data_IF_477012693149
#
_entry.id   IF_477012693149
#
_cell.length_a   1.000
_cell.length_b   1.000
_cell.length_c   1.000
_cell.angle_alpha   90.00
_cell.angle_beta   90.00
_cell.angle_gamma   90.00
#
_symmetry.space_group_name_H-M   'P 1'
#
loop_
_entity.id
_entity.type
_entity.pdbx_description
1 polymer ?
#
# COMPACT_ATOMS: atom_id res chain seq x y z
N UNK A 1 4.98 -12.50 13.78
CA UNK A 1 5.60 -12.04 12.55
C UNK A 1 6.16 -10.66 13.40
N UNK A 2 7.15 -10.44 12.42
CA UNK A 2 7.99 -8.90 13.58
C UNK A 2 7.65 -7.82 12.17
N UNK A 3 6.84 -7.00 13.18
CA UNK A 3 6.96 -5.30 12.13
C UNK A 3 7.27 -4.09 12.87
N UNK A 4 8.94 -3.02 11.98
CA UNK A 4 8.99 -2.02 12.13
C UNK A 4 8.19 -1.08 11.67
N UNK A 5 7.48 -0.28 12.73
CA UNK A 5 7.16 0.78 12.05
C UNK A 5 7.20 2.09 12.62
N UNK A 6 7.73 3.15 11.18
CA UNK A 6 8.41 4.27 11.95
C UNK A 6 7.74 5.16 11.15
N UNK A 7 8.11 6.73 11.31
CA UNK A 7 7.09 8.08 10.97
C UNK A 7 6.76 8.85 11.83
N UNK A 8 5.98 9.89 11.83
CA UNK A 8 5.92 10.65 12.62
C UNK A 8 4.59 10.93 13.67
N UNK A 9 4.21 11.79 14.20
CA UNK A 9 2.86 11.57 15.09
C UNK A 9 1.70 10.84 14.74
N UNK A 10 1.60 10.60 13.44
CA UNK A 10 0.29 9.55 13.49
C UNK A 10 0.71 8.14 14.22
N UNK A 11 1.90 7.40 13.59
CA UNK A 11 2.08 6.51 13.81
C UNK A 11 2.96 6.58 15.34
N UNK A 12 3.22 7.58 16.04
CA UNK A 12 3.44 7.39 17.24
C UNK A 12 2.36 7.71 18.66
N UNK A 13 1.13 8.30 17.86
CA UNK A 13 -0.02 8.56 18.74
C UNK A 13 -0.87 7.33 19.75
N UNK A 14 -1.41 7.67 20.90
CA UNK A 14 -1.77 6.82 21.48
C UNK A 14 -2.85 6.77 22.12
N UNK A 15 -4.44 8.29 21.76
CA UNK A 15 -5.05 8.64 21.59
C UNK A 15 -6.11 7.57 23.01
N UNK A 16 -5.32 8.10 23.73
CA UNK A 16 -6.11 7.65 25.11
C UNK A 16 -5.84 6.27 25.47
N UNK A 17 -4.93 5.33 24.76
CA UNK A 17 -4.81 4.38 24.79
C UNK A 17 -3.12 4.43 25.87
N UNK A 18 -2.41 3.15 26.40
CA UNK A 18 -1.32 2.77 27.10
C UNK A 18 -0.22 2.59 25.88
N UNK A 19 -0.52 2.23 24.84
CA UNK A 19 0.47 2.17 23.56
C UNK A 19 0.05 3.43 22.67
N UNK A 20 0.71 3.13 21.44
CA UNK A 20 0.32 3.71 19.82
C UNK A 20 -1.23 3.33 19.59
N UNK A 21 -1.99 4.06 19.24
CA UNK A 21 -3.23 3.30 18.85
C UNK A 21 -3.09 1.93 17.25
N UNK A 22 -1.94 2.71 16.72
CA UNK A 22 -1.94 1.51 15.51
C UNK A 22 -1.56 0.27 16.05
N UNK A 23 -0.32 0.47 17.33
CA UNK A 23 0.08 -0.88 17.84
C UNK A 23 -1.19 -1.75 18.66
N UNK A 24 -2.31 -1.04 19.05
CA UNK A 24 -3.21 -1.44 19.91
C UNK A 24 -4.05 -2.76 18.73
N UNK A 25 -4.76 -1.75 17.79
CA UNK A 25 -5.08 -2.36 16.55
C UNK A 25 -4.71 -3.54 16.13
N UNK A 26 -3.21 -2.99 15.87
CA UNK A 26 -2.90 -4.48 14.84
C UNK A 26 -2.78 -5.57 15.70
N UNK A 27 -2.09 -5.47 17.23
CA UNK A 27 -1.74 -6.66 17.79
C UNK A 27 -3.67 -7.07 18.22
N UNK A 28 -4.57 -6.27 18.41
CA UNK A 28 -5.83 -7.23 18.34
C UNK A 28 -6.26 -7.73 17.66
N UNK A 29 -6.22 -7.60 15.89
CA UNK A 29 -6.79 -7.88 15.26
C UNK A 29 -5.54 -8.82 13.67
N UNK A 30 -4.41 -8.78 14.54
CA UNK A 30 -3.44 -9.69 13.71
C UNK A 30 -2.53 -10.69 15.28
N UNK A 31 -2.71 -12.22 14.93
CA UNK A 31 -2.27 -13.13 15.80
C UNK A 31 -0.46 -13.19 15.75
N UNK A 32 -0.13 -13.13 16.76
CA UNK A 32 1.41 -13.27 16.95
C UNK A 32 1.93 -12.48 16.03
N UNK A 33 1.80 -10.87 16.10
CA UNK A 33 2.21 -9.84 15.53
C UNK A 33 3.63 -9.55 16.86
N UNK A 34 4.54 -9.27 16.72
CA UNK A 34 5.44 -8.25 17.20
C UNK A 34 5.71 -7.18 16.82
N UNK A 35 5.64 -6.19 17.61
CA UNK A 35 6.06 -4.56 16.98
C UNK A 35 6.82 -3.92 17.41
N UNK A 36 7.93 -3.52 16.74
CA UNK A 36 8.63 -2.49 17.26
C UNK A 36 8.27 -0.62 16.94
N UNK A 37 8.10 -0.24 17.42
CA UNK A 37 7.47 1.46 16.71
C UNK A 37 8.50 2.46 17.34
N UNK A 38 9.14 2.53 15.60
CA UNK A 38 10.11 4.04 16.34
C UNK A 38 9.64 5.37 15.93
N UNK A 39 8.78 5.53 15.46
CA UNK A 39 8.01 6.37 14.94
C UNK A 39 8.15 7.85 16.51
N UNK A 40 8.32 9.17 15.29
CA UNK A 40 8.66 10.24 16.16
C UNK A 40 7.90 11.47 15.97
N UNK A 41 6.99 12.24 16.87
CA UNK A 41 6.18 13.24 16.68
C UNK A 41 6.92 13.85 16.19
N UNK A 42 5.93 14.79 15.13
CA UNK A 42 6.66 15.94 14.50
C UNK A 42 7.60 16.28 13.90
N UNK A 43 8.47 14.87 12.86
CA UNK A 43 9.31 14.89 12.04
C UNK A 43 8.92 14.79 10.96
N UNK A 44 9.51 15.38 9.84
CA UNK A 44 9.36 15.13 8.32
C UNK A 44 10.61 14.62 7.82
N UNK A 45 10.70 14.71 6.32
CA UNK A 45 11.67 13.75 5.37
C UNK A 45 13.27 14.38 5.72
N UNK A 46 13.35 15.32 6.16
CA UNK A 46 15.03 15.90 6.77
C UNK A 46 15.51 14.89 7.62
N UNK A 47 14.76 14.98 8.92
CA UNK A 47 14.73 14.30 10.29
C UNK A 47 14.76 12.67 10.15
N UNK A 48 13.87 12.05 9.48
CA UNK A 48 14.06 10.80 8.78
C UNK A 48 15.15 10.65 8.04
N UNK A 49 15.55 11.02 7.25
CA UNK A 49 16.74 11.31 6.47
C UNK A 49 17.92 11.08 6.87
N UNK A 50 18.40 12.05 8.19
CA UNK A 50 19.63 12.61 9.20
C UNK A 50 19.44 11.00 10.03
N UNK A 51 18.36 10.77 10.37
CA UNK A 51 17.79 9.43 11.84
C UNK A 51 18.14 8.09 11.40
N UNK A 52 17.55 7.97 9.85
CA UNK A 52 17.13 6.47 9.20
C UNK A 52 18.17 5.23 9.92
N UNK A 53 19.49 5.63 10.08
CA UNK A 53 20.04 4.79 10.70
C UNK A 53 19.82 4.29 12.29
N UNK A 54 19.64 5.18 12.76
CA UNK A 54 18.82 5.10 14.33
C UNK A 54 17.31 4.30 14.18
N UNK A 55 16.11 5.02 13.38
CA UNK A 55 15.26 4.49 13.73
C UNK A 55 14.87 3.19 12.59
N UNK A 56 15.68 2.86 11.77
CA UNK A 56 15.89 1.54 11.05
C UNK A 56 16.75 1.02 10.68
N UNK A 57 17.95 1.27 10.71
CA UNK A 57 19.11 0.59 10.48
C UNK A 57 19.84 -0.30 11.31
N UNK A 58 19.73 0.17 12.25
CA UNK A 58 20.35 -0.43 13.86
C UNK A 58 19.37 -1.09 14.72
N UNK A 59 17.93 -1.54 14.31
CA UNK A 59 17.08 -2.22 14.80
C UNK A 59 17.27 -3.56 14.64
N UNK A 60 16.66 -4.48 15.15
CA UNK A 60 16.50 -5.48 14.57
C UNK A 60 15.73 -6.09 13.59
N UNK A 61 16.41 -6.83 11.66
CA UNK A 61 15.58 -6.99 11.02
C UNK A 61 14.16 -6.93 11.08
N UNK A 62 12.80 -6.58 10.76
CA UNK A 62 11.55 -6.84 11.08
C UNK A 62 11.46 -8.38 9.82
N UNK A 63 10.53 -8.67 9.40
CA UNK A 63 9.72 -8.99 8.59
C UNK A 63 9.51 -8.16 7.78
N UNK A 64 8.93 -7.06 7.83
CA UNK A 64 8.33 -5.68 7.52
C UNK A 64 8.82 -4.51 7.90
N UNK A 65 8.84 -3.87 7.02
CA UNK A 65 9.08 -2.13 7.73
C UNK A 65 7.89 -1.41 6.79
N UNK A 66 7.80 -0.45 8.05
CA UNK A 66 6.05 0.45 7.67
C UNK A 66 6.91 1.56 7.52
N UNK A 67 7.01 2.79 6.93
CA UNK A 67 7.03 4.16 7.34
C UNK A 67 5.82 5.10 6.05
N UNK A 68 5.42 5.56 7.35
CA UNK A 68 4.40 7.23 7.61
C UNK A 68 5.19 8.41 7.34
N UNK A 69 5.62 9.01 6.42
CA UNK A 69 5.97 10.12 6.18
C UNK A 69 5.05 11.50 5.17
N UNK A 70 5.61 12.58 5.55
CA UNK A 70 5.12 13.59 4.56
C UNK A 70 4.07 14.33 5.53
N UNK A 71 3.01 13.93 5.82
CA UNK A 71 2.68 14.99 6.98
C UNK A 71 3.09 16.21 7.75
N UNK A 72 4.17 16.24 8.20
CA UNK A 72 4.59 17.71 8.41
C UNK A 72 5.57 17.94 7.11
N UNK A 73 6.10 17.54 5.95
CA UNK A 73 6.83 17.85 5.04
C UNK A 73 5.82 18.80 4.04
N UNK A 74 4.29 18.59 3.87
CA UNK A 74 3.25 18.87 3.04
C UNK A 74 2.06 20.11 4.18
N UNK A 75 3.01 20.43 5.34
CA UNK A 75 2.40 21.43 6.15
C UNK A 75 2.78 22.76 6.03
N UNK A 76 2.22 23.81 5.75
CA UNK A 76 2.85 25.00 5.35
C UNK A 76 3.99 25.69 6.53
N UNK A 77 3.67 25.63 7.81
CA UNK A 77 4.54 26.02 8.54
C UNK A 77 5.80 25.43 8.65
N UNK A 78 6.20 24.07 7.94
CA UNK A 78 7.25 23.13 8.55
C UNK A 78 7.90 22.56 6.62
N UNK A 79 6.92 23.51 5.93
CA UNK A 79 7.10 22.64 4.04
C UNK A 79 8.49 22.58 3.73
N UNK A 80 8.43 21.40 3.73
CA UNK A 80 9.50 20.53 2.79
C UNK A 80 9.23 20.89 1.05
N UNK A 81 9.78 21.24 0.11
CA UNK A 81 9.55 21.36 -0.99
C UNK A 81 9.50 20.16 -1.83
N UNK A 82 8.69 19.93 -2.32
CA UNK A 82 8.49 18.56 -3.51
C UNK A 82 9.84 17.94 -3.74
N UNK A 83 10.75 18.50 -4.31
CA UNK A 83 11.98 18.08 -5.37
C UNK A 83 12.96 17.81 -4.11
N UNK A 84 12.77 18.57 -2.87
CA UNK A 84 13.54 18.30 -1.84
C UNK A 84 13.10 16.81 -1.23
N UNK A 85 11.75 16.85 -0.99
CA UNK A 85 11.09 15.33 -0.49
C UNK A 85 11.39 14.39 -1.02
N UNK A 86 11.24 14.20 -2.57
CA UNK A 86 11.41 12.97 -3.17
C UNK A 86 13.20 13.08 -3.33
N UNK A 87 14.16 13.79 -3.24
CA UNK A 87 15.21 13.66 -3.00
C UNK A 87 15.75 12.85 -1.28
N UNK A 88 15.09 13.29 -0.30
CA UNK A 88 15.02 12.66 1.02
C UNK A 88 14.73 11.15 0.85
N UNK A 89 13.02 11.14 0.03
CA UNK A 89 13.04 9.82 0.05
C UNK A 89 13.72 8.99 -0.74
N UNK A 90 14.32 9.38 -1.84
CA UNK A 90 14.94 8.95 -2.41
C UNK A 90 16.51 8.15 -1.82
N UNK A 91 16.94 8.75 -0.99
CA UNK A 91 18.18 8.90 -0.07
C UNK A 91 17.41 7.92 0.89
N UNK A 92 16.65 7.82 1.42
CA UNK A 92 16.05 7.02 2.57
C UNK A 92 15.74 5.56 2.24
N UNK A 93 15.10 5.45 0.84
CA UNK A 93 14.70 4.23 -0.10
C UNK A 93 16.02 3.66 -0.21
N UNK A 94 17.38 4.09 -0.80
CA UNK A 94 18.70 3.42 -0.95
C UNK A 94 19.34 2.84 0.42
N UNK A 95 18.87 3.49 1.40
CA UNK A 95 19.84 3.00 2.35
C UNK A 95 18.85 2.21 2.85
N UNK A 96 17.65 2.46 3.10
CA UNK A 96 16.81 0.96 3.75
C UNK A 96 16.83 0.03 2.83
N UNK A 97 17.17 -0.33 1.95
CA UNK A 97 17.14 -1.18 0.82
C UNK A 97 18.61 -2.24 0.97
N UNK A 98 19.81 -1.55 1.74
CA UNK A 98 20.40 -2.03 2.41
C UNK A 98 20.60 -3.38 3.44
N UNK A 99 19.59 -3.37 3.91
CA UNK A 99 18.96 -4.24 4.53
C UNK A 99 17.71 -4.75 4.41
N UNK A 100 16.82 -4.38 3.80
CA UNK A 100 15.54 -4.95 3.56
C UNK A 100 15.23 -5.22 2.55
N UNK A 101 14.70 -6.24 1.94
CA UNK A 101 14.17 -6.16 0.72
C UNK A 101 13.12 -5.37 -0.27
N UNK A 102 13.36 -5.11 -1.20
CA UNK A 102 11.78 -4.29 -1.63
C UNK A 102 10.36 -4.32 -1.06
N UNK A 103 10.14 -5.61 -1.34
CA UNK A 103 8.86 -6.56 -0.70
C UNK A 103 8.96 -6.47 0.52
N UNK A 104 9.93 -6.19 1.56
CA UNK A 104 9.46 -6.29 3.03
C UNK A 104 9.32 -4.31 3.63
N UNK A 105 9.44 -3.59 2.12
CA UNK A 105 9.11 -2.17 2.60
C UNK A 105 7.84 -1.94 2.09
N UNK A 106 6.66 -0.94 2.90
CA UNK A 106 5.60 -0.33 2.91
C UNK A 106 5.51 1.20 2.88
N UNK A 107 5.83 1.76 2.31
CA UNK A 107 5.57 3.11 2.11
C UNK A 107 4.32 3.35 2.12
N UNK A 108 3.99 4.15 3.23
CA UNK A 108 2.58 4.89 3.79
C UNK A 108 2.70 6.23 3.19
N UNK A 109 1.34 6.81 2.19
CA UNK A 109 1.31 8.25 1.85
C UNK A 109 0.65 8.52 2.90
N UNK A 110 0.97 10.18 3.43
CA UNK A 110 0.29 10.88 4.24
C UNK A 110 -1.00 10.79 4.43
N UNK A 111 -1.78 11.02 5.05
CA UNK A 111 -3.07 10.91 5.66
C UNK A 111 -3.94 12.33 5.09
N UNK A 112 -5.36 11.92 4.52
CA UNK A 112 -6.25 13.04 4.19
C UNK A 112 -6.74 13.76 5.63
N UNK A 113 -6.97 15.05 5.23
CA UNK A 113 -7.27 16.17 6.33
C UNK A 113 -8.80 16.33 6.21
N UNK A 114 -9.54 16.83 7.64
CA UNK A 114 -10.38 17.32 7.18
C UNK A 114 -10.14 18.96 7.45
N UNK A 115 -10.29 19.55 6.04
CA UNK A 115 -10.06 21.13 5.72
C UNK A 115 -10.83 22.03 6.83
N UNK A 116 -11.98 21.80 6.86
CA UNK A 116 -12.73 22.62 7.83
C UNK A 116 -11.87 22.14 9.27
N UNK A 117 -11.28 22.45 9.85
CA UNK A 117 -10.47 22.23 10.97
C UNK A 117 -9.00 22.30 10.84
N UNK A 118 -8.32 22.16 9.60
CA UNK A 118 -6.89 22.18 9.78
C UNK A 118 -6.85 23.15 8.82
N UNK A 119 -5.62 23.57 9.70
CA UNK A 119 -5.34 25.35 8.95
C UNK A 119 -3.77 25.65 8.05
N UNK A 120 -3.44 24.72 8.23
CA UNK A 120 -1.58 24.31 7.75
C UNK A 120 -1.62 23.65 6.62
N UNK A 121 -2.70 22.88 6.45
CA UNK A 121 -2.47 21.78 5.33
C UNK A 121 -4.02 22.03 4.47
N UNK A 122 -4.06 21.22 3.46
CA UNK A 122 -4.81 21.16 2.49
C UNK A 122 -4.51 20.02 1.84
N UNK A 123 -5.73 19.05 1.08
CA UNK A 123 -6.04 17.75 0.51
C UNK A 123 -5.14 17.63 -0.92
N UNK A 124 -5.16 19.01 -1.31
CA UNK A 124 -4.70 18.71 -2.91
C UNK A 124 -2.95 18.89 -2.41
N UNK A 125 -2.33 19.38 -1.72
CA UNK A 125 -0.56 19.58 -1.48
C UNK A 125 -0.70 18.04 -0.74
N UNK A 126 -1.54 17.78 0.24
CA UNK A 126 -1.23 16.36 0.76
C UNK A 126 -1.24 15.10 -0.34
N UNK A 127 -2.05 15.53 -1.49
CA UNK A 127 -2.33 14.23 -1.98
C UNK A 127 -0.90 14.35 -3.15
N UNK A 128 -0.30 15.27 -3.77
CA UNK A 128 0.73 16.19 -4.36
C UNK A 128 1.72 15.21 -3.52
N UNK A 129 1.89 15.07 -2.23
CA UNK A 129 3.00 14.18 -1.29
C UNK A 129 2.76 12.69 -1.34
N UNK A 130 1.51 12.54 -1.33
CA UNK A 130 1.10 10.81 -1.69
C UNK A 130 1.75 10.45 -3.09
N UNK A 131 1.53 11.13 -3.90
CA UNK A 131 1.92 10.80 -5.19
C UNK A 131 3.09 11.02 -5.18
N UNK A 132 4.04 11.63 -4.69
CA UNK A 132 5.98 11.24 -4.45
C UNK A 132 6.39 10.24 -3.34
N UNK A 133 5.65 10.31 -2.85
CA UNK A 133 5.49 8.48 -1.43
C UNK A 133 5.46 7.52 -2.73
N UNK A 134 3.98 7.71 -3.54
CA UNK A 134 4.33 6.69 -4.90
C UNK A 134 4.99 5.67 -5.12
N UNK A 135 5.53 7.12 -6.05
CA UNK A 135 6.41 7.40 -7.51
C UNK A 135 8.01 6.80 -6.67
N UNK A 136 8.36 7.10 -5.24
CA UNK A 136 9.40 6.45 -5.07
C UNK A 136 9.04 4.71 -4.96
N UNK A 137 8.05 4.49 -4.20
CA UNK A 137 7.73 2.63 -3.86
C UNK A 137 7.75 2.40 -5.13
N UNK A 138 7.50 3.23 -6.31
CA UNK A 138 7.30 2.39 -7.85
C UNK A 138 8.50 2.37 -8.07
N UNK A 139 9.32 2.85 -8.35
CA UNK A 139 10.97 3.52 -8.94
C UNK A 139 11.60 2.35 -8.10
N UNK A 140 11.37 2.10 -6.43
CA UNK A 140 12.65 1.07 -6.31
C UNK A 140 11.88 -0.15 -5.71
N UNK A 141 10.46 -0.37 -6.23
CA UNK A 141 9.70 -2.02 -6.68
C UNK A 141 9.28 -2.21 -5.14
N UNK A 142 9.05 -1.06 -3.87
CA UNK A 142 8.05 -1.48 -2.70
C UNK A 142 7.03 -1.74 -2.55
N UNK A 143 6.22 -1.67 -1.63
CA UNK A 143 5.51 -1.51 -1.52
C UNK A 143 4.50 0.42 -1.27
N UNK A 144 3.40 0.53 -1.88
CA UNK A 144 2.81 1.94 -1.55
C UNK A 144 1.36 1.49 -0.52
N UNK A 145 1.17 1.99 0.48
CA UNK A 145 -0.45 1.71 0.78
C UNK A 145 -0.54 3.34 0.97
N UNK A 146 -1.49 3.58 0.15
CA UNK A 146 -2.12 4.39 -0.01
C UNK A 146 -3.65 5.31 0.77
N UNK A 147 -2.54 5.64 2.34
CA UNK A 147 -3.66 6.22 3.13
C UNK A 147 -4.84 7.48 3.17
N UNK A 148 -3.81 8.22 2.16
CA UNK A 148 -4.74 9.53 1.64
C UNK A 148 -6.21 8.93 0.89
N UNK A 149 -5.98 8.04 -0.42
CA UNK A 149 -7.18 7.35 -0.53
C UNK A 149 -8.30 6.61 0.36
N UNK A 150 -7.41 5.32 0.80
CA UNK A 150 -8.21 4.77 2.40
C UNK A 150 -8.96 5.54 2.68
N UNK A 151 -8.93 6.70 3.30
CA UNK A 151 -9.78 7.99 4.12
C UNK A 151 -11.08 8.02 3.18
N UNK A 152 -10.77 8.38 1.78
CA UNK A 152 -11.86 8.85 0.80
C UNK A 152 -12.77 7.87 0.94
N UNK A 153 -13.73 7.06 1.66
CA UNK A 153 -15.00 6.22 2.06
C UNK A 153 -16.27 6.57 2.09
N UNK A 154 -17.27 6.17 1.03
CA UNK A 154 -18.58 6.33 1.43
C UNK A 154 -19.27 6.27 2.81
N UNK A 155 -18.53 5.10 4.10
CA UNK A 155 -18.81 5.14 5.31
C UNK A 155 -18.72 6.36 6.22
N UNK A 156 -17.86 7.22 6.01
CA UNK A 156 -17.78 8.25 7.10
C UNK A 156 -17.09 9.39 6.35
N UNK A 157 -17.46 10.33 6.76
CA UNK A 157 -16.50 11.66 6.54
C UNK A 157 -15.43 11.77 7.17
N UNK A 158 -14.44 12.85 6.42
CA UNK A 158 -12.71 13.22 6.87
C UNK A 158 -13.07 13.54 8.58
N UNK A 159 -14.13 14.74 8.46
CA UNK A 159 -14.54 14.72 10.02
C UNK A 159 -14.72 13.97 11.18
N UNK A 160 -15.17 12.41 10.70
CA UNK A 160 -15.67 11.85 11.56
C UNK A 160 -13.91 10.74 11.86
N UNK A 161 -13.59 10.58 10.49
CA UNK A 161 -11.86 10.00 10.93
C UNK A 161 -11.16 10.99 10.99
N UNK A 162 -10.86 11.94 11.25
CA UNK A 162 -9.83 12.99 11.65
C UNK A 162 -10.42 13.74 12.89
N UNK A 163 -11.61 12.72 13.99
CA UNK A 163 -11.79 12.92 15.16
C UNK A 163 -10.86 11.95 16.12
N UNK A 164 -9.95 12.96 16.50
CA UNK A 164 -8.78 11.91 17.47
C UNK A 164 -9.19 12.97 18.63
N UNK A 165 -8.32 12.64 19.96
CA UNK A 165 -8.67 13.57 21.23
C UNK A 165 -8.08 15.42 20.54
N UNK A 166 -7.32 15.64 19.81
CA UNK A 166 -7.08 16.54 19.20
C UNK A 166 -8.09 17.23 18.73
N UNK A 167 -8.80 16.94 17.99
CA UNK A 167 -10.15 17.02 17.16
C UNK A 167 -9.54 18.03 16.19
N UNK A 168 -8.12 18.38 15.68
CA UNK A 168 -7.38 19.15 15.04
C UNK A 168 -7.84 19.08 13.88
N UNK A 169 -8.25 17.73 13.04
CA UNK A 169 -9.04 17.89 11.96
C UNK A 169 -7.91 16.71 10.81
N UNK A 170 -6.38 16.46 11.34
CA UNK A 170 -5.14 15.94 11.04
C UNK A 170 -5.16 14.71 11.86
N UNK A 171 -5.21 14.75 12.76
CA UNK A 171 -4.94 13.03 13.65
C UNK A 171 -5.90 12.16 14.36
N UNK A 172 -6.35 11.74 13.27
CA UNK A 172 -7.77 10.70 13.47
C UNK A 172 -7.89 9.73 14.67
N UNK A 173 -9.41 9.50 15.01
CA UNK A 173 -9.82 8.99 16.13
C UNK A 173 -9.73 7.10 15.70
N UNK A 174 -9.99 6.75 16.68
CA UNK A 174 -10.65 4.99 16.45
C UNK A 174 -10.84 4.73 14.86
N UNK A 175 -11.76 5.36 14.17
CA UNK A 175 -12.08 5.09 12.79
C UNK A 175 -10.79 5.07 12.14
N UNK A 176 -10.28 6.28 12.11
CA UNK A 176 -9.02 6.27 10.87
C UNK A 176 -7.90 5.26 11.39
N UNK A 177 -7.85 4.82 12.96
CA UNK A 177 -6.63 3.64 13.12
C UNK A 177 -7.04 2.35 12.48
N UNK A 178 -8.77 2.35 12.53
CA UNK A 178 -9.03 1.14 11.73
C UNK A 178 -8.74 1.26 10.96
N UNK A 179 -9.25 2.36 9.96
CA UNK A 179 -9.07 2.17 8.34
C UNK A 179 -7.34 2.12 8.11
N UNK A 180 -6.35 2.50 8.54
CA UNK A 180 -4.70 2.27 8.33
C UNK A 180 -4.86 1.17 9.14
N UNK A 181 -4.79 0.50 10.60
CA UNK A 181 -4.96 -0.77 10.68
C UNK A 181 -5.11 -2.06 9.43
N UNK A 182 -6.38 -1.84 9.14
CA UNK A 182 -7.28 -2.85 8.36
C UNK A 182 -6.28 -2.76 6.80
N UNK A 183 -6.36 -1.60 6.57
CA UNK A 183 -4.95 -1.28 5.11
C UNK A 183 -4.06 -1.63 5.72
N UNK A 184 -3.25 -1.89 6.45
CA UNK A 184 -1.75 -2.46 6.74
C UNK A 184 -1.85 -4.21 7.22
N UNK A 185 -2.65 -4.84 7.44
CA UNK A 185 -3.18 -5.96 7.86
C UNK A 185 -3.36 -6.92 6.21
N UNK A 186 -3.89 -6.05 5.41
CA UNK A 186 -3.63 -6.79 4.19
C UNK A 186 -2.94 -6.46 3.45
N UNK A 187 -2.18 -5.44 3.42
CA UNK A 187 -0.40 -5.67 3.01
C UNK A 187 0.38 -6.42 3.34
N UNK A 188 0.53 -6.69 4.75
CA UNK A 188 1.32 -7.84 5.47
C UNK A 188 0.47 -9.56 5.35
N UNK A 189 -0.66 -9.53 5.20
CA UNK A 189 -1.27 -11.11 5.57
C UNK A 189 -0.56 -11.53 4.29
N UNK A 190 0.01 -12.73 4.20
CA UNK A 190 0.05 -13.63 3.16
C UNK A 190 -0.59 -13.48 2.22
N UNK A 191 -1.04 -13.74 1.13
CA UNK A 191 -2.01 -13.49 0.24
C UNK A 191 -2.39 -15.01 -0.06
N UNK A 192 -2.86 -15.48 0.69
CA UNK A 192 -3.34 -17.09 0.90
C UNK A 192 -3.44 -17.97 -0.68
N UNK A 193 -4.01 -17.22 -1.49
CA UNK A 193 -3.91 -17.31 -3.24
C UNK A 193 -2.65 -17.88 -3.77
N UNK A 194 -1.65 -17.00 -3.26
CA UNK A 194 -0.05 -17.36 -4.35
C UNK A 194 -0.42 -18.72 -3.76
N UNK A 195 -0.30 -18.91 -2.44
CA UNK A 195 0.73 -20.34 -2.04
C UNK A 195 -0.16 -21.81 -2.25
N UNK A 196 -1.46 -21.76 -2.65
CA UNK A 196 -2.22 -22.91 -3.37
C UNK A 196 -2.31 -22.84 -4.69
N UNK A 197 -1.80 -21.73 -5.35
CA UNK A 197 -1.59 -22.25 -6.84
C UNK A 197 0.23 -22.83 -7.11
N UNK A 198 1.10 -22.11 -6.13
CA UNK A 198 1.99 -22.92 -6.17
C UNK A 198 2.62 -23.83 -5.82
N UNK A 199 1.61 -23.96 -4.71
CA UNK A 199 1.74 -25.90 -4.05
C UNK A 199 1.09 -26.52 -5.09
N UNK A 200 -0.44 -26.25 -5.63
CA UNK A 200 -0.73 -27.15 -7.11
C UNK A 200 0.20 -27.31 -7.99
N UNK A 201 0.96 -26.31 -8.90
CA UNK A 201 1.50 -26.56 -9.74
C UNK A 201 2.56 -26.94 -9.19
N UNK A 202 3.08 -27.22 -8.03
CA UNK A 202 5.10 -28.14 -7.42
C UNK A 202 4.28 -29.82 -7.59
N UNK A 203 2.83 -29.80 -7.32
CA UNK A 203 2.32 -31.23 -7.47
C UNK A 203 2.04 -32.08 -8.90
N UNK A 204 2.01 -31.01 -9.78
CA UNK A 204 1.34 -31.26 -11.15
C UNK A 204 2.83 -31.49 -11.84
N UNK A 205 3.52 -32.48 -11.18
CA UNK A 205 4.33 -33.59 -12.17
C UNK A 205 3.71 -34.67 -13.20
N UNK A 206 2.60 -34.36 -13.40
CA UNK A 206 2.01 -35.87 -14.16
C UNK A 206 2.96 -36.25 -15.35
N UNK A 207 3.37 -37.17 -15.54
CA UNK A 207 3.98 -37.80 -16.53
C UNK A 207 2.83 -37.73 -17.47
N UNK A 208 3.12 -37.83 -18.90
CA UNK A 208 2.18 -37.16 -19.95
C UNK A 208 2.04 -38.58 -20.52
N UNK A 209 0.78 -39.03 -20.44
CA UNK A 209 0.09 -40.41 -20.44
C UNK A 209 -1.81 -39.84 -20.30
N UNK A 210 -2.24 -39.89 -21.43
CA UNK A 210 -3.66 -39.95 -21.38
C UNK A 210 -4.66 -39.29 -20.32
N UNK A 211 -4.31 -38.17 -20.28
CA UNK A 211 -5.77 -37.16 -19.57
C UNK A 211 -6.95 -36.88 -20.36
N UNK A 212 -8.33 -36.83 -19.85
CA UNK A 212 -9.98 -36.83 -20.66
C UNK A 212 -9.71 -35.43 -20.93
N UNK A 213 -10.28 -34.99 -22.30
CA UNK A 213 -10.92 -34.01 -22.47
C UNK A 213 -11.34 -32.61 -21.65
N UNK A 214 -12.29 -33.49 -20.07
CA UNK A 214 -12.64 -32.63 -19.35
C UNK A 214 -11.48 -31.76 -18.70
N UNK A 215 -10.37 -32.30 -18.60
CA UNK A 215 -9.32 -31.22 -17.37
C UNK A 215 -8.34 -30.38 -18.66
N UNK A 216 -8.63 -30.69 -19.56
CA UNK A 216 -7.94 -29.52 -20.30
C UNK A 216 -9.16 -28.65 -20.30
N UNK A 217 -10.17 -28.61 -20.56
CA UNK A 217 -11.27 -27.58 -20.78
C UNK A 217 -11.58 -27.06 -19.04
N UNK A 218 -11.06 -27.78 -17.92
CA UNK A 218 -11.18 -26.97 -16.72
C UNK A 218 -10.00 -26.13 -16.59
N UNK A 219 -8.23 -26.51 -17.28
CA UNK A 219 -7.94 -25.93 -17.19
C UNK A 219 -7.71 -24.21 -18.02
N UNK A 220 -8.31 -24.73 -19.22
CA UNK A 220 -8.54 -23.14 -20.16
C UNK A 220 -9.58 -21.92 -19.22
N UNK A 221 -10.26 -22.85 -18.57
CA UNK A 221 -11.21 -21.81 -17.97
C UNK A 221 -10.60 -21.06 -16.85
N UNK A 222 -9.56 -21.53 -15.90
CA UNK A 222 -9.04 -21.14 -15.01
C UNK A 222 -7.77 -19.87 -15.10
N UNK A 223 -6.90 -20.47 -16.54
CA UNK A 223 -6.59 -19.70 -17.60
C UNK A 223 -6.56 -18.34 -17.74
N UNK A 224 -8.09 -18.38 -18.19
CA UNK A 224 -9.13 -17.66 -18.81
C UNK A 224 -9.64 -16.47 -17.72
N UNK A 225 -10.06 -17.06 -16.54
CA UNK A 225 -10.29 -16.44 -15.40
C UNK A 225 -8.88 -15.19 -14.86
N UNK A 226 -8.09 -15.99 -14.86
CA UNK A 226 -6.58 -15.30 -14.75
C UNK A 226 -6.34 -14.03 -15.90
N UNK A 227 -6.53 -14.30 -16.71
CA UNK A 227 -6.75 -13.03 -17.93
C UNK A 227 -7.24 -12.28 -18.07
N UNK A 228 -9.00 -12.82 -17.42
CA UNK A 228 -9.91 -11.74 -17.50
C UNK A 228 -9.42 -11.05 -16.05
N UNK A 229 -8.84 -11.12 -15.34
CA UNK A 229 -8.77 -11.01 -14.04
C UNK A 229 -7.52 -9.51 -14.27
N UNK A 230 -6.37 -10.13 -15.26
CA UNK A 230 -5.06 -9.18 -15.40
C UNK A 230 -5.84 -8.00 -16.63
N UNK A 231 -6.89 -8.29 -17.10
CA UNK A 231 -7.57 -7.31 -17.95
C UNK A 231 -8.30 -6.23 -17.51
N UNK A 232 -9.24 -6.95 -16.12
CA UNK A 232 -9.97 -5.65 -15.57
C UNK A 232 -8.81 -4.83 -14.64
N UNK A 233 -7.73 -5.67 -14.20
CA UNK A 233 -6.29 -4.70 -13.76
C UNK A 233 -5.42 -3.72 -14.72
N UNK A 234 -5.78 -4.17 -15.76
CA UNK A 234 -5.20 -3.46 -17.43
C UNK A 234 -6.47 -1.73 -17.50
N UNK A 235 -7.84 -2.12 -17.62
CA UNK A 235 -8.63 -1.53 -18.03
C UNK A 235 -8.96 -0.46 -16.88
N UNK A 236 -8.97 -0.84 -15.72
CA UNK A 236 -8.55 0.16 -14.47
C UNK A 236 -7.46 1.61 -14.65
N UNK A 237 -6.38 0.90 -14.88
CA UNK A 237 -5.24 1.58 -15.30
C UNK A 237 -4.76 2.35 -16.41
N UNK A 238 -6.04 1.85 -17.72
CA UNK A 238 -5.83 2.64 -18.63
C UNK A 238 -7.22 3.82 -18.31
N UNK A 239 -8.36 4.00 -17.76
CA UNK A 239 -8.89 4.58 -17.41
C UNK A 239 -8.02 5.60 -16.75
N UNK A 240 -7.15 5.18 -15.80
CA UNK A 240 -6.27 5.94 -14.73
C UNK A 240 -5.35 6.73 -15.79
N UNK A 241 -5.25 6.68 -16.60
CA UNK A 241 -4.27 7.27 -17.32
C UNK A 241 -4.20 7.11 -18.99
N UNK A 242 -4.61 7.88 -19.51
CA UNK A 242 -5.53 7.99 -21.05
C UNK A 242 -4.44 8.12 -21.86
N UNK A 243 -2.92 8.42 -21.77
CA UNK A 243 -2.01 8.63 -22.75
C UNK A 243 -1.05 7.13 -22.61
N UNK A 244 -1.66 5.96 -21.94
CA UNK A 244 -0.92 4.63 -22.16
C UNK A 244 -1.29 3.94 -23.74
N UNK A 245 -0.14 4.76 -24.52
CA UNK A 245 -0.13 3.98 -25.87
C UNK A 245 0.24 2.61 -26.04
N UNK A 246 -1.11 1.74 -26.22
CA UNK A 246 -1.10 0.22 -26.62
C UNK A 246 -0.82 -0.08 -27.77
N UNK A 247 0.53 -0.52 -28.04
CA UNK A 247 0.82 -1.00 -29.45
C UNK A 247 -0.23 -1.72 -29.81
N UNK A 248 0.00 -1.81 -31.39
CA UNK A 248 -1.77 -2.36 -32.30
C UNK A 248 -1.76 -3.75 -31.85
N UNK A 249 -0.25 -4.63 -31.83
CA UNK A 249 -0.37 -6.07 -31.43
C UNK A 249 -0.99 -6.15 -29.86
N UNK A 250 -1.02 -5.48 -28.51
CA UNK A 250 -1.84 -5.63 -27.83
C UNK A 250 -3.40 -5.59 -27.69
N UNK A 251 -3.33 -4.75 -28.48
CA UNK A 251 -5.31 -4.58 -29.13
C UNK A 251 -5.61 -5.50 -30.02
N UNK A 252 -4.84 -6.37 -30.95
CA UNK A 252 -5.54 -7.35 -31.42
C UNK A 252 -5.38 -8.64 -30.42
N UNK A 253 -4.40 -8.44 -29.43
CA UNK A 253 -4.80 -10.23 -28.83
C UNK A 253 -5.40 -10.03 -27.49
N UNK A 254 -6.25 -8.57 -27.26
CA UNK A 254 -7.18 -8.00 -26.29
C UNK A 254 -8.67 -8.73 -27.81
N UNK A 255 -8.83 -8.20 -28.51
CA UNK A 255 -9.67 -8.62 -29.48
C UNK A 255 -9.88 -9.66 -29.79
N UNK A 256 -8.67 -10.66 -30.14
CA UNK A 256 -8.80 -11.82 -30.21
C UNK A 256 -9.22 -12.86 -28.90
N UNK A 257 -9.13 -12.63 -27.90
CA UNK A 257 -9.42 -12.64 -26.69
C UNK A 257 -11.13 -13.08 -26.51
N UNK A 258 -11.22 -11.83 -26.69
CA UNK A 258 -12.81 -11.13 -26.53
C UNK A 258 -13.75 -11.90 -27.49
N UNK A 259 -13.49 -12.18 -28.23
CA UNK A 259 -13.90 -12.92 -29.79
C UNK A 259 -13.64 -14.74 -29.17
N UNK A 260 -12.78 -14.69 -28.54
CA UNK A 260 -12.69 -16.52 -28.22
C UNK A 260 -13.69 -16.72 -27.06
N UNK A 261 -13.81 -15.40 -26.32
CA UNK A 261 -14.91 -15.68 -25.04
C UNK A 261 -16.57 -15.94 -25.59
N UNK A 262 -16.56 -14.38 -26.64
CA UNK A 262 -18.19 -14.44 -27.52
C UNK A 262 -18.04 -15.90 -28.54
N UNK A 263 -17.15 -16.44 -28.87
CA UNK A 263 -17.41 -17.98 -29.24
C UNK A 263 -17.77 -19.27 -28.28
N UNK A 264 -17.11 -18.87 -27.78
CA UNK A 264 -17.28 -20.16 -26.03
C UNK A 264 -18.52 -19.71 -25.61
N UNK A 265 -19.19 -18.55 -25.39
CA UNK A 265 -20.48 -18.24 -24.72
C UNK A 265 -21.67 -19.09 -25.41
N UNK A 266 -21.47 -18.70 -27.09
CA UNK A 266 -22.54 -18.57 -27.85
C UNK A 266 -22.40 -19.90 -28.31
N UNK A 267 -21.68 -20.89 -27.76
CA UNK A 267 -21.95 -22.68 -28.10
C UNK A 267 -22.62 -23.08 -26.83
N UNK A 268 -22.91 -22.49 -25.41
CA UNK A 268 -23.68 -23.32 -25.15
C UNK A 268 -25.04 -24.55 -25.71
#
# INVERSE_FOLDING_TARGET
>A
MKVLLTGDSIVARYEGLKEPHINAYLKENFSDIEILNTAVPGINSRYLLAHVDELILKQEKADYLVILIGTNDCAFHKKIEEEEFWTNLNKVAKKILTKYDAKQVILVSPPAVDEEKQRVRDNETVEKYANWVQRVANDYGMHYLNLFHEMETDEHELEEICHGLRNDGLHFGKIGYQILGDALIDEIRPKKWHQKIINKSQTATYTVTKLPLRILICNIRDCLYIVIKRMELIEERILDNPNWGLSLNKIIILGVLGLLWLFISTFR
#
